data_IF_262299099039
#
_entry.id   IF_262299099039
#
_cell.length_a   1.000
_cell.length_b   1.000
_cell.length_c   1.000
_cell.angle_alpha   90.00
_cell.angle_beta   90.00
_cell.angle_gamma   90.00
#
_symmetry.space_group_name_H-M   'P 1'
#
loop_
_entity.id
_entity.type
_entity.pdbx_description
1 polymer ?
#
# COMPACT_ATOMS: atom_id res chain seq x y z
N UNK A 1 23.91 -3.74 -16.36
CA UNK A 1 23.74 -4.76 -16.13
C UNK A 1 22.07 -4.83 -17.11
N UNK A 2 21.98 -5.50 -17.98
CA UNK A 2 20.09 -5.64 -18.38
C UNK A 2 19.17 -5.69 -17.93
N UNK A 3 18.44 -4.69 -17.42
CA UNK A 3 17.00 -4.89 -16.73
C UNK A 3 16.32 -6.26 -17.25
N UNK A 4 16.22 -6.43 -18.49
CA UNK A 4 15.71 -8.04 -18.90
C UNK A 4 16.14 -8.97 -18.79
N UNK A 5 17.56 -8.89 -18.00
CA UNK A 5 18.52 -10.32 -17.52
C UNK A 5 17.85 -10.36 -15.83
N UNK A 6 17.41 -9.07 -15.64
CA UNK A 6 17.50 -9.19 -14.01
C UNK A 6 16.13 -9.84 -14.11
N UNK A 7 15.33 -9.50 -14.95
CA UNK A 7 13.99 -9.42 -14.22
C UNK A 7 13.59 -11.24 -14.55
N UNK A 8 14.51 -11.01 -15.60
CA UNK A 8 14.12 -12.96 -16.37
C UNK A 8 15.03 -14.00 -15.15
N UNK A 9 15.73 -13.35 -14.48
CA UNK A 9 16.37 -13.81 -13.22
C UNK A 9 15.31 -13.51 -11.55
N UNK A 10 14.14 -12.73 -11.67
CA UNK A 10 13.38 -12.20 -10.68
C UNK A 10 12.01 -13.58 -10.92
N UNK A 11 11.89 -13.33 -12.34
CA UNK A 11 10.80 -14.77 -12.93
C UNK A 11 11.33 -16.04 -12.89
N UNK A 12 12.86 -16.18 -13.51
CA UNK A 12 13.59 -17.60 -13.08
C UNK A 12 13.36 -17.76 -11.83
N UNK A 13 13.86 -16.99 -10.28
CA UNK A 13 13.92 -17.23 -9.34
C UNK A 13 12.37 -17.49 -8.82
N UNK A 14 11.57 -17.12 -9.31
CA UNK A 14 10.15 -17.22 -8.75
C UNK A 14 9.69 -18.43 -10.06
N UNK A 15 10.56 -18.70 -11.06
CA UNK A 15 10.51 -20.17 -11.95
C UNK A 15 11.15 -21.24 -11.29
N UNK A 16 12.44 -20.73 -10.85
CA UNK A 16 13.64 -22.06 -9.62
C UNK A 16 12.33 -22.74 -8.83
N UNK A 17 10.86 -22.11 -8.52
CA UNK A 17 9.90 -22.65 -7.79
C UNK A 17 9.14 -23.77 -8.04
N UNK A 18 9.24 -23.08 -9.37
CA UNK A 18 7.97 -24.13 -10.68
C UNK A 18 7.00 -23.82 -10.64
N UNK A 19 6.57 -22.50 -10.41
CA UNK A 19 5.53 -21.99 -10.46
C UNK A 19 4.95 -21.19 -11.74
N UNK A 20 6.32 -20.22 -12.43
CA UNK A 20 5.31 -19.56 -13.75
C UNK A 20 5.67 -20.59 -14.99
N UNK A 21 6.16 -21.32 -15.02
CA UNK A 21 6.39 -22.38 -16.22
C UNK A 21 5.07 -23.08 -16.41
N UNK A 22 4.86 -23.88 -15.11
CA UNK A 22 3.95 -24.38 -14.89
C UNK A 22 2.04 -23.35 -14.68
N UNK A 23 2.28 -22.49 -14.61
CA UNK A 23 1.28 -21.60 -13.97
C UNK A 23 0.25 -21.28 -15.65
N UNK A 24 -0.87 -22.12 -16.05
CA UNK A 24 -1.80 -21.75 -16.88
C UNK A 24 -1.99 -20.26 -17.50
N UNK A 25 -2.51 -20.00 -16.19
CA UNK A 25 -2.99 -18.21 -16.32
C UNK A 25 -1.61 -17.36 -17.15
N UNK A 26 -0.10 -17.74 -16.40
CA UNK A 26 1.19 -16.89 -16.78
C UNK A 26 1.05 -17.18 -18.10
N UNK A 27 1.25 -18.57 -18.85
CA UNK A 27 1.13 -18.95 -19.96
C UNK A 27 0.01 -18.39 -20.95
N UNK A 28 -0.90 -18.53 -20.34
CA UNK A 28 -2.10 -17.59 -21.25
C UNK A 28 -1.98 -15.99 -21.25
N UNK A 29 -1.10 -15.16 -20.39
CA UNK A 29 -1.05 -13.57 -20.27
C UNK A 29 0.03 -13.73 -21.51
N UNK A 30 1.11 -14.25 -21.07
CA UNK A 30 1.94 -14.31 -22.63
C UNK A 30 1.75 -14.29 -23.96
N UNK A 31 0.47 -15.55 -23.68
CA UNK A 31 0.03 -15.86 -25.50
C UNK A 31 -0.75 -14.86 -25.90
N UNK A 32 -1.30 -13.92 -25.08
CA UNK A 32 -2.36 -12.92 -25.18
C UNK A 32 -3.82 -13.37 -24.54
N UNK A 33 -3.84 -14.61 -24.45
CA UNK A 33 -5.14 -14.83 -23.88
C UNK A 33 -5.88 -14.27 -22.69
N UNK A 34 -5.09 -13.83 -22.40
CA UNK A 34 -5.34 -12.98 -21.05
C UNK A 34 -4.81 -11.36 -21.06
N UNK A 35 -5.63 -10.30 -20.54
CA UNK A 35 -4.99 -9.05 -19.94
C UNK A 35 -4.16 -8.96 -18.54
N UNK A 36 -4.68 -9.56 -17.65
CA UNK A 36 -4.11 -9.62 -16.56
C UNK A 36 -4.06 -10.93 -15.14
N UNK A 37 -2.86 -10.76 -14.89
CA UNK A 37 -2.77 -11.55 -14.18
C UNK A 37 -2.15 -11.23 -12.55
N UNK A 38 -2.81 -11.74 -11.03
CA UNK A 38 -2.61 -11.37 -10.15
C UNK A 38 -1.57 -12.45 -9.71
N UNK A 39 -0.98 -12.32 -8.62
CA UNK A 39 -0.46 -12.93 -7.53
C UNK A 39 0.12 -12.17 -6.11
N UNK A 40 0.24 -13.24 -5.13
CA UNK A 40 0.36 -13.05 -3.75
C UNK A 40 1.39 -13.81 -3.35
N UNK A 41 2.44 -13.48 -2.94
CA UNK A 41 3.40 -13.88 -2.30
C UNK A 41 3.08 -14.38 -1.08
N UNK A 42 2.49 -14.17 -0.88
CA UNK A 42 1.93 -14.59 0.88
C UNK A 42 1.63 -15.93 0.66
N UNK A 43 0.93 -16.29 -0.57
CA UNK A 43 0.75 -17.73 -0.53
C UNK A 43 1.74 -19.00 -1.27
N UNK A 44 2.84 -18.72 -1.36
CA UNK A 44 3.54 -19.22 -1.72
C UNK A 44 5.11 -19.60 -0.74
N UNK A 45 5.91 -20.86 -1.06
CA UNK A 45 6.73 -20.97 -0.51
C UNK A 45 7.92 -20.41 -0.88
N UNK A 46 8.10 -19.37 -0.97
CA UNK A 46 9.48 -18.75 -0.80
C UNK A 46 10.28 -17.80 -0.08
N UNK A 47 11.50 -18.31 0.32
CA UNK A 47 12.21 -18.25 1.00
C UNK A 47 12.45 -16.79 0.99
N UNK A 48 12.00 -16.25 2.64
CA UNK A 48 12.28 -14.85 2.47
C UNK A 48 13.96 -14.18 2.52
N UNK A 49 14.80 -14.90 3.00
CA UNK A 49 16.01 -14.95 2.87
C UNK A 49 16.83 -14.50 1.66
N UNK A 50 16.75 -16.14 1.33
CA UNK A 50 17.22 -16.02 -0.73
C UNK A 50 16.60 -14.63 -1.64
N UNK A 51 15.45 -14.21 -1.22
CA UNK A 51 14.75 -13.62 -1.82
C UNK A 51 15.13 -12.11 -1.44
N UNK A 52 16.04 -11.67 -0.31
CA UNK A 52 16.27 -10.49 0.21
C UNK A 52 17.98 -10.44 -0.60
N UNK A 53 18.30 -11.52 -0.13
CA UNK A 53 20.10 -11.06 -1.04
C UNK A 53 19.75 -10.92 -2.18
N UNK A 54 18.82 -11.75 -2.80
CA UNK A 54 18.73 -11.30 -4.49
C UNK A 54 18.49 -10.26 -4.85
N UNK A 55 17.25 -9.54 -3.97
CA UNK A 55 17.16 -8.15 -4.10
C UNK A 55 18.24 -7.05 -4.12
N UNK A 56 19.34 -7.27 -2.95
CA UNK A 56 19.93 -6.61 -2.62
C UNK A 56 21.77 -6.79 -4.09
N UNK A 57 21.69 -7.88 -3.84
CA UNK A 57 22.64 -8.52 -4.99
C UNK A 57 22.21 -7.32 -6.14
N UNK A 58 21.17 -7.50 -6.84
CA UNK A 58 20.70 -6.74 -7.84
C UNK A 58 20.54 -5.13 -8.04
N UNK A 59 20.39 -4.71 -7.10
CA UNK A 59 20.13 -3.48 -6.65
C UNK A 59 18.92 -3.30 -6.87
N UNK A 60 17.61 -4.09 -6.57
CA UNK A 60 16.44 -4.31 -6.83
C UNK A 60 15.40 -3.53 -6.26
N UNK A 61 14.65 -2.50 -5.93
CA UNK A 61 13.86 -1.96 -5.42
C UNK A 61 12.73 -1.99 -5.69
N UNK A 62 11.51 -2.06 -5.17
CA UNK A 62 9.86 -1.77 -5.27
C UNK A 62 9.34 -1.09 -4.65
N UNK A 63 8.44 -0.56 -4.78
CA UNK A 63 7.52 0.35 -4.21
C UNK A 63 6.92 -0.15 -3.13
N UNK A 64 6.93 0.30 -2.08
CA UNK A 64 6.32 0.00 -1.02
C UNK A 64 5.37 1.31 -0.79
N UNK A 65 4.14 0.71 -0.69
CA UNK A 65 2.90 2.26 -0.72
C UNK A 65 2.41 2.17 0.49
N UNK A 66 2.64 3.77 1.08
CA UNK A 66 1.91 4.37 2.26
C UNK A 66 1.62 5.84 2.34
N UNK A 67 0.77 6.48 2.58
CA UNK A 67 -0.17 7.48 2.80
C UNK A 67 0.79 8.66 3.13
N UNK A 68 0.59 9.89 3.16
CA UNK A 68 0.75 11.97 4.07
C UNK A 68 0.81 10.62 5.67
N UNK A 69 2.05 11.76 6.28
CA UNK A 69 1.77 11.57 7.68
C UNK A 69 3.08 11.43 8.17
N UNK A 70 3.20 10.53 9.37
CA UNK A 70 4.36 10.33 10.60
C UNK A 70 5.56 9.87 9.67
N UNK A 71 6.41 10.35 8.61
CA UNK A 71 7.16 9.38 7.67
C UNK A 71 8.89 9.42 8.99
N UNK A 72 8.75 10.43 9.72
CA UNK A 72 10.16 10.40 10.94
C UNK A 72 10.09 9.50 11.53
N UNK A 73 8.91 9.64 12.25
CA UNK A 73 8.68 8.19 13.26
C UNK A 73 8.58 7.21 13.13
N UNK A 74 7.95 6.75 11.41
CA UNK A 74 8.22 5.25 10.37
C UNK A 74 10.23 4.55 10.60
N UNK A 75 10.33 6.07 10.26
CA UNK A 75 11.80 5.86 9.89
C UNK A 75 12.54 5.43 11.12
N UNK A 76 12.64 6.30 12.18
CA UNK A 76 13.03 5.87 13.22
C UNK A 76 12.01 4.62 14.21
N UNK A 77 11.21 3.74 13.39
CA UNK A 77 11.08 2.85 14.33
C UNK A 77 10.05 2.99 15.12
N UNK A 78 9.60 3.93 15.58
CA UNK A 78 8.82 4.56 16.60
C UNK A 78 7.35 4.30 16.36
N UNK A 79 6.89 3.50 15.37
CA UNK A 79 6.05 3.76 14.43
C UNK A 79 4.76 2.08 14.51
N UNK A 80 5.29 1.19 15.51
CA UNK A 80 4.65 -0.20 15.92
C UNK A 80 4.17 -0.86 14.48
N UNK A 81 2.80 -1.19 14.17
CA UNK A 81 2.42 -1.79 13.36
C UNK A 81 3.25 -1.08 11.65
N UNK A 82 4.02 -0.19 11.81
CA UNK A 82 4.13 0.41 10.58
C UNK A 82 5.51 0.24 10.33
N UNK A 83 6.44 -0.29 11.24
CA UNK A 83 7.96 -0.54 11.21
C UNK A 83 8.49 -1.42 10.59
N UNK A 84 7.72 -2.28 9.97
CA UNK A 84 8.00 -2.86 8.44
C UNK A 84 8.29 -1.73 7.48
N UNK A 85 7.63 -0.94 7.24
CA UNK A 85 8.19 0.12 6.62
C UNK A 85 9.95 0.74 6.53
N UNK A 86 10.07 0.77 7.82
CA UNK A 86 11.67 1.10 8.32
C UNK A 86 12.70 0.34 7.98
N UNK A 87 11.93 -1.21 8.44
CA UNK A 87 12.99 -1.89 7.51
C UNK A 87 13.06 -2.06 6.25
N UNK A 88 11.97 -2.03 5.61
CA UNK A 88 12.16 -2.67 4.45
C UNK A 88 12.86 -1.51 3.56
N UNK A 89 12.35 -0.10 3.39
CA UNK A 89 12.41 1.10 3.18
C UNK A 89 14.11 1.78 3.41
N UNK A 90 14.35 1.40 4.66
CA UNK A 90 15.65 2.57 5.01
C UNK A 90 16.86 1.30 5.73
N UNK A 91 16.24 0.03 6.54
CA UNK A 91 16.76 -0.70 6.88
C UNK A 91 17.95 -1.57 6.23
N UNK A 92 16.62 -2.77 5.32
CA UNK A 92 17.47 -3.75 4.20
C UNK A 92 17.28 -2.79 3.33
N UNK A 93 16.40 -1.91 2.73
CA UNK A 93 16.96 -0.62 1.18
C UNK A 93 16.43 -1.91 0.40
N UNK A 94 15.30 -2.40 0.73
CA UNK A 94 14.87 -3.17 -0.70
C UNK A 94 13.39 -3.14 -1.31
N UNK A 95 13.09 -2.25 -0.60
CA UNK A 95 12.00 -0.95 -0.89
C UNK A 95 12.17 0.39 -0.99
N UNK A 96 11.43 0.80 -2.00
CA UNK A 96 11.25 2.70 -1.62
C UNK A 96 9.63 3.27 -1.61
N UNK A 97 9.66 4.26 -0.78
CA UNK A 97 8.33 4.72 -0.05
C UNK A 97 7.47 5.39 -1.73
N UNK A 98 6.17 4.93 -1.87
CA UNK A 98 5.46 5.41 -2.53
C UNK A 98 4.32 6.17 -1.60
N UNK A 99 4.25 7.28 -1.60
CA UNK A 99 3.43 8.09 -0.82
C UNK A 99 2.18 8.66 -1.34
N UNK A 100 0.90 7.88 -0.96
CA UNK A 100 -0.31 8.76 -1.68
C UNK A 100 -1.16 9.45 -0.62
N UNK A 101 -1.08 10.59 -1.89
CA UNK A 101 -1.04 12.10 -0.96
C UNK A 101 -2.72 12.29 -1.69
N UNK A 102 -3.49 11.26 -1.91
CA UNK A 102 -4.76 11.61 -2.14
C UNK A 102 -5.77 11.14 -0.73
N UNK A 103 -5.53 11.57 0.16
CA UNK A 103 -5.93 10.66 1.36
C UNK A 103 -7.05 11.40 1.87
N UNK A 104 -7.00 11.01 3.53
CA UNK A 104 -8.19 11.56 3.96
C UNK A 104 -7.16 11.74 5.71
N UNK A 105 -7.73 12.95 6.05
CA UNK A 105 -7.47 13.40 7.91
C UNK A 105 -8.33 12.73 8.63
N UNK A 106 -7.54 11.62 9.81
CA UNK A 106 -8.15 11.41 10.30
C UNK A 106 -9.36 12.27 11.69
N UNK A 107 -10.26 11.73 11.90
CA UNK A 107 -11.44 12.28 12.47
C UNK A 107 -10.86 12.16 14.18
N UNK A 108 -11.43 12.80 15.17
CA UNK A 108 -10.92 12.83 16.65
C UNK A 108 -11.09 12.05 17.22
N UNK A 109 -11.89 10.80 17.39
CA UNK A 109 -11.79 9.55 17.75
C UNK A 109 -11.40 8.06 17.25
N UNK A 110 -10.50 8.80 16.22
CA UNK A 110 -9.87 7.80 14.94
C UNK A 110 -10.75 6.62 14.54
N UNK A 111 -11.75 6.76 14.04
CA UNK A 111 -12.87 5.78 13.55
C UNK A 111 -12.66 5.79 12.34
N UNK A 112 -12.91 7.23 11.91
CA UNK A 112 -12.74 7.38 10.14
C UNK A 112 -11.25 8.04 9.52
N UNK A 113 -11.21 8.20 8.30
CA UNK A 113 -10.05 8.22 7.75
C UNK A 113 -8.85 7.60 7.57
N UNK A 114 -7.76 8.20 7.82
CA UNK A 114 -6.73 7.56 7.97
C UNK A 114 -6.05 8.07 9.26
N UNK A 115 -6.66 6.49 9.94
CA UNK A 115 -6.13 6.64 11.31
C UNK A 115 -4.72 5.51 11.28
N UNK A 116 -4.06 5.49 10.46
CA UNK A 116 -2.80 4.79 10.62
C UNK A 116 -1.41 5.93 10.66
N UNK A 117 -1.63 6.62 9.35
CA UNK A 117 -0.75 7.92 9.40
C UNK A 117 -0.80 9.16 9.52
N UNK A 118 -1.99 9.18 10.29
CA UNK A 118 -2.54 10.47 10.98
C UNK A 118 -2.14 11.93 10.16
N UNK A 119 -2.40 11.80 8.98
CA UNK A 119 -1.66 13.41 8.27
C UNK A 119 -2.38 14.55 9.01
N UNK A 120 -3.80 14.41 9.59
CA UNK A 120 -4.41 15.53 10.95
C UNK A 120 -3.86 15.85 12.43
N UNK A 121 -2.40 15.09 12.70
CA UNK A 121 -1.88 15.37 13.83
C UNK A 121 -0.35 15.25 13.27
N UNK A 122 0.36 15.62 14.55
CA UNK A 122 1.99 15.40 14.47
C UNK A 122 2.33 14.50 15.82
N UNK A 123 3.01 13.49 15.29
CA UNK A 123 3.79 12.60 16.63
C UNK A 123 4.77 12.99 16.44
N UNK A 124 5.24 12.80 17.68
CA UNK A 124 6.52 13.47 18.54
C UNK A 124 6.70 12.91 19.59
N UNK A 125 7.78 12.14 20.23
CA UNK A 125 8.01 11.52 21.12
C UNK A 125 7.03 10.34 21.73
N UNK A 126 6.60 9.87 20.81
CA UNK A 126 5.28 8.86 21.60
C UNK A 126 4.35 9.47 21.73
N UNK A 127 3.93 10.91 21.49
CA UNK A 127 2.67 11.90 21.77
C UNK A 127 2.29 12.35 20.29
N UNK A 128 0.58 12.27 20.42
CA UNK A 128 -0.09 12.83 19.34
C UNK A 128 -0.31 14.32 19.47
N UNK A 129 0.21 15.06 18.89
CA UNK A 129 -0.24 16.48 18.88
C UNK A 129 -1.46 17.32 17.76
N UNK A 130 -2.53 17.51 17.89
CA UNK A 130 -3.29 18.24 16.58
C UNK A 130 -2.79 19.22 15.76
N UNK A 131 -3.01 19.13 14.57
CA UNK A 131 -2.55 20.25 13.62
C UNK A 131 -3.38 21.69 14.10
N UNK A 132 -3.16 22.73 14.00
CA UNK A 132 -4.45 23.80 13.24
C UNK A 132 -4.64 23.21 11.87
N UNK A 133 -5.77 22.93 11.69
CA UNK A 133 -6.79 22.70 10.26
C UNK A 133 -7.56 23.77 10.01
N UNK A 134 -7.98 23.88 8.93
CA UNK A 134 -9.29 24.59 8.12
C UNK A 134 -9.32 23.91 6.91
N UNK A 135 -10.89 24.48 6.40
CA UNK A 135 -11.14 23.81 4.85
C UNK A 135 -11.13 24.57 4.12
N UNK A 136 -10.41 25.59 4.27
CA UNK A 136 -10.25 26.54 2.90
C UNK A 136 -9.36 28.07 3.47
N UNK A 137 -8.72 28.46 3.18
CA UNK A 137 -7.82 29.79 3.26
C UNK A 137 -8.97 30.94 3.41
N UNK A 138 -9.85 30.88 2.69
CA UNK A 138 -10.80 32.20 2.52
C UNK A 138 -11.82 32.29 3.37
N UNK A 139 -12.40 30.58 3.91
CA UNK A 139 -13.36 30.75 4.77
C UNK A 139 -13.60 30.92 5.87
N UNK A 140 -12.13 30.96 6.82
CA UNK A 140 -11.69 30.92 7.76
C UNK A 140 -12.46 30.10 9.26
N UNK A 141 -13.62 29.12 8.29
CA UNK A 141 -14.08 27.81 9.01
C UNK A 141 -13.49 26.93 9.69
N UNK A 142 -13.77 27.12 10.90
CA UNK A 142 -12.81 25.92 11.96
C UNK A 142 -13.29 24.61 11.44
N UNK A 143 -11.57 24.05 11.18
CA UNK A 143 -11.59 22.19 10.98
C UNK A 143 -12.82 21.78 11.96
N UNK A 144 -13.93 21.05 11.91
CA UNK A 144 -14.53 20.43 13.29
C UNK A 144 -13.83 18.60 13.00
N UNK A 145 -13.26 18.33 13.95
CA UNK A 145 -12.48 17.05 13.70
C UNK A 145 -13.37 15.69 13.33
N UNK A 146 -14.91 16.24 14.14
CA UNK A 146 -15.24 15.32 13.95
C UNK A 146 -15.72 14.47 12.91
N UNK A 147 -15.33 14.35 11.63
CA UNK A 147 -14.95 14.07 10.36
C UNK A 147 -13.88 14.01 9.73
N UNK A 148 -13.58 13.21 9.01
CA UNK A 148 -12.66 13.36 7.77
C UNK A 148 -12.79 13.70 6.45
N UNK A 149 -11.98 14.64 6.44
CA UNK A 149 -11.61 15.48 5.29
C UNK A 149 -10.51 14.98 3.93
N UNK A 150 -11.07 15.38 2.94
CA UNK A 150 -9.94 15.46 1.69
C UNK A 150 -8.50 16.02 1.90
N UNK A 151 -7.67 15.71 2.24
CA UNK A 151 -6.08 16.08 2.44
C UNK A 151 -5.91 17.33 1.63
N UNK A 152 -5.84 17.44 0.24
CA UNK A 152 -5.29 18.14 -0.94
C UNK A 152 -6.55 19.51 -0.08
N UNK A 153 -7.97 19.54 0.44
CA UNK A 153 -8.82 20.58 0.78
C UNK A 153 -8.40 20.94 2.43
N UNK A 154 -7.60 20.77 2.94
CA UNK A 154 -7.11 20.84 4.36
C UNK A 154 -5.83 22.21 3.99
N UNK A 155 -6.30 23.17 5.15
CA UNK A 155 -4.72 23.95 5.28
C UNK A 155 -4.66 23.93 6.68
N UNK A 156 -2.89 24.26 6.88
CA UNK A 156 -2.43 23.98 7.85
C UNK A 156 -1.96 25.62 8.04
N UNK A 157 -2.59 26.25 9.84
CA UNK A 157 -2.03 27.42 9.76
C UNK A 157 -0.50 27.38 11.24
N UNK A 158 0.46 27.72 10.13
CA UNK A 158 1.95 27.20 10.62
C UNK A 158 2.95 29.30 11.15
N UNK A 159 2.55 29.18 12.35
CA UNK A 159 3.13 30.69 12.49
C UNK A 159 2.61 31.66 11.97
N UNK A 160 0.94 31.57 11.49
CA UNK A 160 0.51 32.76 10.60
C UNK A 160 0.70 32.41 9.18
N UNK A 161 1.31 31.71 8.67
CA UNK A 161 1.18 30.86 7.12
C UNK A 161 0.25 30.34 7.51
N UNK A 162 -0.50 30.32 6.04
CA UNK A 162 -1.51 29.59 5.66
C UNK A 162 -0.87 28.32 4.68
N UNK A 163 -0.87 27.13 4.87
CA UNK A 163 -0.54 26.15 3.66
C UNK A 163 -1.36 25.32 3.44
N UNK A 164 -1.28 25.04 2.40
CA UNK A 164 -1.87 23.38 1.63
C UNK A 164 -1.69 22.35 2.69
N UNK A 165 -2.22 21.61 3.36
CA UNK A 165 -1.75 20.50 4.04
C UNK A 165 -0.68 19.35 3.59
N UNK A 166 -1.46 18.98 1.90
CA UNK A 166 -0.23 17.87 1.52
C UNK A 166 0.76 18.67 0.77
N UNK A 167 0.97 19.58 0.59
CA UNK A 167 1.92 20.61 -0.08
C UNK A 167 2.69 20.49 1.45
N UNK A 168 2.74 21.12 2.72
CA UNK A 168 3.45 20.91 4.00
C UNK A 168 3.91 19.44 4.11
N UNK A 169 3.15 18.57 4.55
CA UNK A 169 3.27 17.07 4.33
C UNK A 169 4.20 16.40 3.59
N UNK A 170 4.29 16.83 2.17
CA UNK A 170 5.08 16.38 1.00
C UNK A 170 6.42 17.05 1.66
N UNK A 171 6.62 18.22 1.72
CA UNK A 171 7.71 19.30 2.10
C UNK A 171 8.69 18.46 3.54
N UNK A 172 7.81 18.00 4.65
CA UNK A 172 8.11 17.48 5.94
C UNK A 172 8.64 16.08 5.82
N UNK A 173 8.16 15.36 4.28
CA UNK A 173 8.29 14.00 4.23
C UNK A 173 9.39 14.01 3.26
N UNK A 174 10.05 14.68 2.12
CA UNK A 174 11.03 15.50 1.60
C UNK A 174 12.45 15.85 2.51
N UNK A 175 12.13 16.52 3.17
CA UNK A 175 12.70 16.58 4.49
C UNK A 175 13.33 15.61 5.51
N UNK A 176 12.55 14.98 5.56
CA UNK A 176 12.99 13.20 6.49
C UNK A 176 13.42 12.17 6.03
N UNK A 177 13.28 12.18 4.63
CA UNK A 177 13.17 11.25 3.66
C UNK A 177 14.46 12.15 2.98
N UNK A 178 15.39 12.75 2.55
CA UNK A 178 15.75 13.46 1.70
C UNK A 178 17.51 12.44 1.08
N UNK A 179 17.45 11.31 2.08
CA UNK A 179 18.70 10.49 1.85
C UNK A 179 18.40 9.20 1.33
N UNK A 180 17.08 9.43 1.01
CA UNK A 180 16.15 7.74 0.47
C UNK A 180 15.30 8.64 -0.86
N UNK A 181 15.50 7.63 -1.83
CA UNK A 181 14.80 7.52 -2.91
C UNK A 181 13.26 7.35 -2.54
N UNK A 182 12.15 8.10 -2.91
CA UNK A 182 10.82 8.49 -2.87
C UNK A 182 10.13 8.78 -3.70
N UNK A 183 8.79 8.62 -3.64
CA UNK A 183 7.56 9.29 -4.66
C UNK A 183 6.23 9.87 -4.20
N UNK A 184 6.13 10.70 -5.00
CA UNK A 184 4.53 10.40 -4.53
C UNK A 184 3.74 10.85 -5.13
N UNK A 185 2.54 9.95 -5.58
CA UNK A 185 1.29 9.48 -6.28
C UNK A 185 1.06 10.40 -6.92
N UNK A 186 0.42 11.36 -6.93
CA UNK A 186 -0.08 12.35 -7.53
C UNK A 186 1.20 13.38 -8.77
N UNK A 187 2.65 12.98 -8.11
CA UNK A 187 3.64 13.60 -8.83
C UNK A 187 3.77 12.53 -10.22
N UNK A 188 3.74 11.61 -9.79
CA UNK A 188 4.15 10.60 -10.80
C UNK A 188 2.73 10.50 -11.82
N UNK A 189 1.82 10.76 -11.32
CA UNK A 189 0.94 10.78 -12.65
C UNK A 189 0.64 12.46 -12.93
N UNK A 190 0.46 13.07 -12.35
CA UNK A 190 0.70 14.14 -13.23
C UNK A 190 2.20 14.73 -13.96
N UNK A 191 3.01 13.98 -13.89
CA UNK A 191 4.41 13.84 -14.93
C UNK A 191 4.02 12.85 -15.90
N UNK A 192 3.15 11.92 -16.09
CA UNK A 192 2.89 11.03 -17.17
C UNK A 192 1.07 11.63 -17.70
N UNK A 193 0.84 12.55 -17.57
CA UNK A 193 -0.94 13.04 -17.78
C UNK A 193 -1.48 12.78 -18.89
N UNK A 194 -0.20 13.01 -19.93
CA UNK A 194 -1.14 12.55 -21.64
C UNK A 194 -1.40 10.96 -21.84
N UNK A 195 -0.50 10.06 -21.34
CA UNK A 195 -0.58 8.87 -21.25
C UNK A 195 -2.10 8.47 -20.47
N UNK A 196 -1.98 8.77 -19.36
CA UNK A 196 -3.18 8.94 -18.29
C UNK A 196 -4.44 9.23 -18.62
N UNK A 197 -4.44 10.77 -19.52
CA UNK A 197 -5.34 10.81 -20.02
C UNK A 197 -6.07 9.83 -21.50
N UNK A 198 -5.07 9.12 -22.10
CA UNK A 198 -5.66 7.89 -22.81
C UNK A 198 -6.17 7.01 -22.11
N UNK A 199 -5.58 6.75 -21.27
CA UNK A 199 -6.50 5.85 -20.15
C UNK A 199 -7.86 6.01 -19.84
N UNK A 200 -7.75 7.39 -19.36
CA UNK A 200 -9.24 7.92 -18.66
C UNK A 200 -10.36 7.49 -20.14
N UNK A 201 -9.70 8.16 -21.26
CA UNK A 201 -10.93 8.59 -22.37
C UNK A 201 -10.91 7.13 -22.86
N UNK A 202 -10.10 6.21 -22.89
CA UNK A 202 -10.23 4.84 -23.40
C UNK A 202 -11.46 4.21 -22.64
N UNK A 203 -11.57 4.10 -20.82
CA UNK A 203 -12.01 3.47 -20.46
C UNK A 203 -14.00 4.41 -20.49
N UNK A 204 -13.75 5.18 -20.51
CA UNK A 204 -14.79 6.05 -20.56
C UNK A 204 -15.43 6.12 -22.06
N UNK A 205 -14.78 6.00 -22.76
CA UNK A 205 -15.43 5.76 -24.17
C UNK A 205 -15.82 4.16 -23.93
N UNK A 206 -15.39 3.05 -23.65
CA UNK A 206 -16.12 1.86 -24.11
C UNK A 206 -17.00 1.81 -22.86
N UNK A 207 -17.17 2.63 -21.76
CA UNK A 207 -18.02 2.61 -20.52
C UNK A 207 -19.71 2.98 -21.77
N UNK A 208 -19.24 4.15 -22.33
CA UNK A 208 -20.56 5.01 -23.12
C UNK A 208 -20.96 3.93 -24.49
N UNK A 209 -20.02 3.12 -25.28
CA UNK A 209 -20.23 2.53 -26.45
C UNK A 209 -21.52 1.24 -25.22
N UNK A 210 -21.07 0.43 -24.16
CA UNK A 210 -22.02 -0.52 -23.54
C UNK A 210 -22.82 -0.59 -23.07
N UNK A 211 -22.75 0.94 -21.91
CA UNK A 211 -23.43 2.03 -20.89
C UNK A 211 -23.26 0.56 -19.61
N UNK A 212 -22.09 -0.58 -20.01
CA UNK A 212 -21.85 -1.15 -18.46
C UNK A 212 -21.63 -0.37 -16.89
N UNK A 213 -22.75 -0.47 -16.23
CA UNK A 213 -22.29 0.49 -15.25
C UNK A 213 -20.99 -0.17 -14.68
N UNK A 214 -20.74 -1.58 -14.63
CA UNK A 214 -19.02 -2.11 -13.54
C UNK A 214 -18.14 -1.18 -14.21
N UNK A 215 -17.92 -0.65 -15.14
CA UNK A 215 -16.75 0.13 -16.12
C UNK A 215 -16.82 1.20 -15.19
N UNK A 216 -18.03 1.61 -15.35
CA UNK A 216 -17.92 3.18 -14.39
C UNK A 216 -17.64 3.08 -13.28
N UNK A 217 -18.62 2.01 -12.18
CA UNK A 217 -17.73 1.89 -11.17
C UNK A 217 -16.58 1.45 -10.61
N UNK A 218 -15.96 0.75 -11.57
CA UNK A 218 -14.75 0.29 -11.42
C UNK A 218 -14.03 1.18 -11.90
N UNK A 219 -13.92 2.71 -12.24
CA UNK A 219 -13.40 3.31 -12.50
C UNK A 219 -13.12 4.97 -11.77
N UNK A 220 -14.74 5.26 -11.55
CA UNK A 220 -14.76 6.32 -10.11
C UNK A 220 -15.99 5.65 -9.26
N UNK A 221 -15.97 5.55 -8.53
CA UNK A 221 -16.57 5.23 -7.19
C UNK A 221 -16.80 6.25 -6.30
N UNK A 222 -16.46 7.45 -6.32
CA UNK A 222 -16.70 8.00 -5.06
C UNK A 222 -16.71 9.75 -5.62
N UNK A 223 -16.92 10.94 -4.94
CA UNK A 223 -16.84 12.04 -5.06
C UNK A 223 -16.58 12.93 -3.83
N UNK A 224 -15.90 14.03 -3.67
CA UNK A 224 -15.88 15.32 -3.03
C UNK A 224 -17.17 16.13 -2.95
N UNK A 225 -17.39 16.11 -1.65
CA UNK A 225 -18.83 17.21 -2.15
C UNK A 225 -18.08 19.13 -1.85
N UNK A 226 -19.05 19.71 -1.47
CA UNK A 226 -18.43 21.25 -1.30
C UNK A 226 -18.13 21.20 -0.21
N UNK A 227 -18.32 20.42 0.78
CA UNK A 227 -18.01 20.42 2.46
C UNK A 227 -16.09 19.79 2.55
N UNK A 228 -15.69 19.34 1.51
CA UNK A 228 -14.66 18.76 1.30
C UNK A 228 -14.33 17.30 1.68
N UNK A 229 -15.85 16.89 1.89
CA UNK A 229 -15.90 14.91 2.56
C UNK A 229 -15.64 14.18 1.13
N UNK A 230 -15.24 12.62 1.64
CA UNK A 230 -15.41 12.09 0.36
C UNK A 230 -16.90 11.48 0.89
N UNK A 231 -17.63 11.29 -0.19
CA UNK A 231 -19.43 10.46 -0.22
C UNK A 231 -18.97 9.32 -1.43
N UNK A 232 -19.36 8.24 -0.87
CA UNK A 232 -19.88 7.30 -1.58
C UNK A 232 -21.47 7.24 -2.54
N UNK A 233 -21.31 7.75 -3.32
CA UNK A 233 -22.99 7.60 -4.13
C UNK A 233 -22.57 6.92 -5.50
N UNK A 234 -23.59 6.23 -6.07
CA UNK A 234 -23.68 5.63 -7.32
C UNK A 234 -23.21 6.82 -8.30
N UNK A 235 -22.49 7.19 -9.66
CA UNK A 235 -22.26 8.44 -10.55
C UNK A 235 -23.45 7.64 -11.05
N UNK A 236 -24.11 8.34 -12.12
CA UNK A 236 -24.59 7.80 -12.89
C UNK A 236 -24.57 8.73 -14.83
N UNK A 237 -25.21 7.85 -15.57
CA UNK A 237 -25.06 8.25 -16.98
C UNK A 237 -26.31 8.49 -17.31
N UNK A 238 -26.66 9.67 -17.60
CA UNK A 238 -27.73 10.02 -18.58
C UNK A 238 -27.61 10.61 -19.71
N UNK A 239 -28.27 9.84 -21.34
CA UNK A 239 -28.34 10.62 -22.19
C UNK A 239 -26.64 10.72 -22.83
N UNK A 240 -26.10 12.17 -22.65
CA UNK A 240 -24.70 11.97 -22.57
C UNK A 240 -24.13 12.90 -21.48
N UNK A 241 -24.69 12.86 -19.94
CA UNK A 241 -23.83 13.40 -19.26
C UNK A 241 -23.96 12.64 -17.68
N UNK A 242 -22.42 12.70 -17.45
CA UNK A 242 -22.21 12.20 -15.83
C UNK A 242 -23.08 12.86 -14.96
N UNK A 243 -24.01 11.96 -13.94
CA UNK A 243 -24.41 12.89 -13.09
C UNK A 243 -23.60 12.83 -11.71
N UNK A 244 -23.25 13.15 -10.79
CA UNK A 244 -22.43 13.35 -9.66
C UNK A 244 -22.68 13.80 -8.73
N UNK A 245 -23.19 12.91 -7.49
CA UNK A 245 -24.23 13.47 -6.54
C UNK A 245 -25.14 14.66 -7.20
N UNK A 246 -25.00 16.23 -6.85
CA UNK A 246 -25.71 17.22 -7.28
C UNK A 246 -25.34 18.03 -8.39
N UNK A 247 -24.37 17.64 -9.20
CA UNK A 247 -23.75 18.27 -10.58
C UNK A 247 -24.22 17.29 -11.31
N UNK A 248 -23.86 18.18 -12.83
CA UNK A 248 -24.34 17.15 -13.99
C UNK A 248 -22.65 17.89 -14.65
N UNK A 249 -22.21 16.94 -15.37
CA UNK A 249 -20.94 16.97 -16.13
C UNK A 249 -20.80 16.58 -17.54
N UNK A 250 -20.36 16.96 -18.59
CA UNK A 250 -20.41 16.71 -20.18
C UNK A 250 -19.14 15.63 -20.06
N UNK A 251 -19.14 15.01 -20.45
CA UNK A 251 -18.08 13.83 -21.19
C UNK A 251 -16.47 14.45 -21.03
N UNK A 252 -16.24 15.50 -21.62
CA UNK A 252 -15.02 16.74 -21.46
C UNK A 252 -15.12 17.33 -20.00
N UNK A 253 -15.76 17.72 -19.75
CA UNK A 253 -16.23 18.34 -18.16
C UNK A 253 -15.64 16.96 -17.13
N UNK A 254 -16.45 15.83 -16.99
CA UNK A 254 -16.01 15.17 -16.30
C UNK A 254 -14.54 14.35 -16.04
N UNK A 255 -13.60 14.30 -16.99
CA UNK A 255 -12.84 13.94 -17.97
C UNK A 255 -11.32 15.15 -17.21
N UNK A 256 -12.24 16.24 -17.45
CA UNK A 256 -11.52 17.20 -17.03
C UNK A 256 -11.08 17.22 -15.21
N UNK A 257 -12.75 17.19 -14.78
CA UNK A 257 -12.57 17.55 -13.41
C UNK A 257 -11.76 15.95 -12.50
N UNK A 258 -11.28 14.62 -12.97
CA UNK A 258 -10.82 13.83 -12.60
C UNK A 258 -9.18 13.98 -12.47
N UNK A 259 -8.61 15.78 -13.03
CA UNK A 259 -7.36 16.02 -12.60
C UNK A 259 -7.57 16.89 -11.43
N UNK A 260 -8.78 17.26 -10.86
CA UNK A 260 -8.85 18.39 -10.02
C UNK A 260 -8.35 17.79 -8.25
N UNK A 261 -8.31 16.62 -8.37
CA UNK A 261 -7.50 15.98 -7.40
C UNK A 261 -6.02 15.67 -7.08
N UNK A 262 -5.38 15.95 -8.24
CA UNK A 262 -4.43 15.29 -8.36
C UNK A 262 -3.69 17.03 -8.12
N UNK A 263 -4.17 18.01 -9.26
CA UNK A 263 -3.85 19.60 -9.47
C UNK A 263 -3.56 19.73 -7.93
N UNK A 264 -4.79 19.78 -6.88
CA UNK A 264 -4.54 20.46 -5.58
C UNK A 264 -3.65 19.67 -4.63
N UNK A 265 -3.61 18.49 -4.81
CA UNK A 265 -2.44 17.86 -3.84
C UNK A 265 -0.67 18.47 -4.24
N UNK A 266 -0.24 19.37 -5.51
CA UNK A 266 0.31 19.95 -5.97
C UNK A 266 0.86 21.41 -6.07
N UNK A 267 -0.61 22.27 -6.24
CA UNK A 267 -0.41 23.77 -6.26
C UNK A 267 -1.47 24.19 -5.37
N UNK A 268 -1.14 25.17 -4.80
CA UNK A 268 -2.25 25.85 -3.92
C UNK A 268 -3.31 26.15 -4.34
N UNK A 269 -3.23 27.10 -5.67
CA UNK A 269 -4.18 27.92 -6.39
C UNK A 269 -5.26 26.77 -6.55
N UNK A 270 -5.17 25.33 -6.90
CA UNK A 270 -6.00 24.44 -6.55
C UNK A 270 -6.63 23.76 -5.32
N UNK A 271 -5.98 23.93 -4.53
CA UNK A 271 -6.23 23.11 -2.66
C UNK A 271 -6.84 24.51 -2.33
N UNK A 272 -7.48 25.65 -2.91
CA UNK A 272 -7.91 26.90 -2.43
C UNK A 272 -9.27 26.98 -2.87
N UNK A 273 -9.86 26.27 -4.03
CA UNK A 273 -11.25 26.49 -4.27
C UNK A 273 -12.03 24.85 -3.80
N UNK A 274 -12.79 24.68 -3.05
CA UNK A 274 -13.73 23.39 -2.69
C UNK A 274 -14.40 23.49 -3.82
N UNK A 275 -14.15 22.20 -4.77
CA UNK A 275 -14.67 21.66 -5.97
C UNK A 275 -15.27 20.48 -6.05
N UNK A 276 -16.62 20.21 -6.25
CA UNK A 276 -17.54 19.05 -6.17
C UNK A 276 -16.82 18.12 -7.49
N UNK A 277 -16.21 16.91 -7.03
CA UNK A 277 -14.79 16.76 -8.05
C UNK A 277 -15.46 15.08 -7.94
N UNK A 278 -15.35 14.47 -8.89
CA UNK A 278 -15.16 12.99 -8.74
C UNK A 278 -13.73 12.81 -8.86
N UNK A 279 -14.12 11.63 -7.92
CA UNK A 279 -12.83 10.56 -7.61
C UNK A 279 -12.38 9.01 -7.92
N UNK A 280 -11.18 8.98 -8.92
CA UNK A 280 -11.05 7.75 -9.25
C UNK A 280 -11.10 6.95 -8.00
N UNK A 281 -11.53 5.61 -8.82
CA UNK A 281 -11.75 4.32 -7.86
C UNK A 281 -10.51 3.92 -7.54
N UNK A 282 -10.23 3.03 -5.81
CA UNK A 282 -8.72 2.29 -5.76
C UNK A 282 -8.34 1.31 -6.86
N UNK A 283 -9.63 0.94 -7.84
CA UNK A 283 -9.22 0.09 -8.76
C UNK A 283 -8.59 0.97 -9.95
N UNK A 284 -8.65 1.77 -10.48
CA UNK A 284 -7.82 2.61 -11.51
C UNK A 284 -6.92 2.86 -10.70
N UNK A 285 -6.87 3.62 -9.70
CA UNK A 285 -5.78 4.00 -9.19
C UNK A 285 -4.51 2.63 -8.98
N UNK A 286 -4.76 1.44 -9.13
CA UNK A 286 -4.13 0.34 -9.00
C UNK A 286 -3.90 0.26 -10.16
N UNK A 287 -4.41 0.22 -11.61
CA UNK A 287 -4.32 0.06 -12.70
C UNK A 287 -2.80 1.37 -13.32
N UNK A 288 -3.18 2.24 -12.69
CA UNK A 288 -2.46 3.73 -12.59
C UNK A 288 -0.71 3.25 -12.22
N UNK A 289 -0.75 2.84 -11.02
CA UNK A 289 0.42 2.71 -10.09
C UNK A 289 1.28 1.69 -10.95
N UNK A 290 0.59 0.44 -11.56
CA UNK A 290 1.02 -0.56 -11.86
C UNK A 290 1.38 -0.15 -13.61
N UNK A 291 1.06 0.82 -14.65
CA UNK A 291 1.26 1.33 -15.46
C UNK A 291 2.62 1.66 -15.48
N UNK A 292 2.83 3.36 -14.21
CA UNK A 292 3.74 4.08 -13.82
C UNK A 292 4.85 2.98 -13.60
N UNK A 293 4.71 2.12 -12.59
CA UNK A 293 5.83 1.06 -11.90
C UNK A 293 5.66 0.20 -12.76
N UNK A 294 6.18 -0.13 -13.81
CA UNK A 294 6.26 -1.09 -14.44
C UNK A 294 7.40 -1.83 -14.71
N UNK A 295 7.75 -2.80 -14.88
CA UNK A 295 8.91 -3.48 -15.81
C UNK A 295 8.11 -4.24 -16.85
N UNK A 296 8.69 -4.10 -18.06
CA UNK A 296 8.75 -4.16 -19.18
C UNK A 296 9.62 -5.58 -19.76
N UNK A 297 8.96 -6.93 -19.41
CA UNK A 297 9.24 -8.31 -19.62
C UNK A 297 9.02 -8.95 -21.45
N UNK A 298 10.40 -9.50 -21.78
CA UNK A 298 9.95 -10.12 -23.20
C UNK A 298 9.84 -12.12 -23.05
N UNK A 299 8.93 -12.41 -23.48
CA UNK A 299 8.91 -13.97 -23.92
C UNK A 299 8.87 -13.61 -25.31
N UNK A 300 9.78 -14.57 -25.85
CA UNK A 300 9.81 -14.68 -27.02
C UNK A 300 9.51 -13.02 -27.67
N UNK A 301 8.68 -13.47 -28.69
CA UNK A 301 8.29 -11.95 -29.17
C UNK A 301 7.01 -11.41 -28.41
N UNK A 302 6.95 -11.87 -26.70
CA UNK A 302 5.56 -11.11 -26.59
C UNK A 302 6.00 -10.31 -25.74
N UNK A 303 5.51 -9.56 -25.60
CA UNK A 303 5.83 -8.29 -24.29
C UNK A 303 4.82 -8.38 -23.47
N UNK A 304 5.25 -8.62 -21.74
CA UNK A 304 4.73 -8.40 -21.03
C UNK A 304 5.02 -7.43 -19.52
N UNK A 305 3.80 -6.22 -19.26
CA UNK A 305 4.21 -5.40 -17.96
C UNK A 305 4.52 -6.82 -16.61
N UNK A 306 5.13 -6.21 -16.34
CA UNK A 306 5.52 -6.38 -14.60
C UNK A 306 5.57 -5.79 -13.52
N UNK A 307 4.53 -5.66 -12.76
CA UNK A 307 4.41 -5.08 -11.57
C UNK A 307 4.81 -5.72 -10.45
N UNK A 308 5.49 -5.02 -9.38
CA UNK A 308 5.57 -5.68 -8.24
C UNK A 308 5.62 -4.46 -7.30
N UNK A 309 4.78 -4.99 -6.09
CA UNK A 309 4.73 -4.08 -4.36
C UNK A 309 5.00 -4.81 -3.06
N UNK A 310 5.63 -4.05 -2.88
CA UNK A 310 5.68 -4.44 -0.61
C UNK A 310 4.22 -4.03 -0.30
N UNK A 311 2.85 -4.71 -0.13
CA UNK A 311 2.05 -4.84 0.45
C UNK A 311 1.86 -5.26 2.09
N UNK A 312 1.16 -4.07 2.63
CA UNK A 312 1.00 -4.34 4.10
C UNK A 312 -0.55 -5.26 4.53
N UNK A 313 -0.60 -5.59 5.46
CA UNK A 313 -1.85 -6.27 6.17
C UNK A 313 -3.28 -6.40 5.26
N UNK A 314 -3.91 -5.09 4.96
CA UNK A 314 -4.86 -5.32 4.10
C UNK A 314 -4.43 -5.61 3.05
N UNK A 315 -3.42 -5.49 2.05
CA UNK A 315 -3.26 -5.54 0.74
C UNK A 315 -3.16 -7.07 0.79
N UNK A 316 -2.16 -7.52 1.39
CA UNK A 316 -1.50 -9.02 1.50
C UNK A 316 -1.76 -10.03 2.31
N UNK A 317 -2.87 -9.59 3.31
CA UNK A 317 -3.66 -10.38 3.99
C UNK A 317 -2.87 -10.87 4.78
N UNK A 318 -3.37 -12.02 6.22
CA UNK A 318 -2.76 -12.41 6.82
C UNK A 318 -3.22 -13.74 7.03
N UNK A 319 -2.92 -15.01 5.71
CA UNK A 319 -3.79 -16.06 5.86
C UNK A 319 -3.21 -16.70 6.98
N UNK A 320 -3.98 -17.95 7.60
CA UNK A 320 -5.02 -18.35 7.22
C UNK A 320 -6.61 -17.61 7.82
N UNK A 321 -5.90 -16.57 8.96
CA UNK A 321 -7.07 -15.47 9.54
C UNK A 321 -7.52 -14.13 8.95
N UNK A 322 -6.75 -13.97 7.71
CA UNK A 322 -7.38 -12.28 7.55
C UNK A 322 -7.13 -12.25 5.80
N UNK A 323 -8.14 -12.53 4.91
CA UNK A 323 -8.15 -12.34 3.26
C UNK A 323 -7.42 -11.19 2.99
N UNK A 324 -7.15 -11.20 2.10
CA UNK A 324 -6.17 -9.89 1.07
C UNK A 324 -7.21 -9.53 0.62
N UNK A 325 -7.81 -8.31 0.61
CA UNK A 325 -8.39 -7.48 -0.20
C UNK A 325 -8.23 -7.42 -2.12
N UNK A 326 -6.96 -7.58 -2.04
CA UNK A 326 -6.36 -7.25 -3.60
C UNK A 326 -6.61 -8.65 -4.47
N UNK A 327 -6.82 -10.12 -3.79
CA UNK A 327 -7.90 -11.21 -4.17
C UNK A 327 -8.98 -10.86 -4.10
N UNK A 328 -9.43 -10.35 -3.73
CA UNK A 328 -10.74 -9.63 -4.01
C UNK A 328 -11.11 -8.81 -5.16
N UNK A 329 -10.08 -8.13 -5.48
CA UNK A 329 -10.48 -6.65 -6.00
C UNK A 329 -9.40 -7.32 -8.15
N UNK A 330 -9.64 -8.76 -7.61
CA UNK A 330 -8.34 -9.17 -9.14
C UNK A 330 -9.78 -8.86 -10.42
N UNK A 331 -10.87 -9.67 -10.23
CA UNK A 331 -12.16 -9.65 -10.99
C UNK A 331 -12.25 -8.21 -12.05
N UNK A 332 -12.55 -7.13 -10.71
CA UNK A 332 -12.93 -6.01 -11.46
C UNK A 332 -11.34 -5.30 -11.76
N UNK A 333 -10.20 -5.53 -11.19
CA UNK A 333 -9.09 -4.99 -12.54
C UNK A 333 -9.15 -6.15 -13.55
N UNK A 334 -9.08 -7.30 -13.65
CA UNK A 334 -8.65 -7.73 -15.14
C UNK A 334 -9.91 -7.28 -16.11
N UNK A 335 -11.14 -6.64 -15.61
CA UNK A 335 -11.96 -6.05 -16.45
C UNK A 335 -11.89 -4.61 -17.73
N UNK A 336 -10.98 -3.95 -16.23
CA UNK A 336 -10.18 -2.67 -16.98
C UNK A 336 -9.18 -3.08 -17.86
N UNK A 337 -8.60 -3.96 -17.70
CA UNK A 337 -7.09 -4.41 -18.58
C UNK A 337 -7.69 -5.07 -19.78
N UNK A 338 -8.86 -5.73 -19.73
CA UNK A 338 -9.28 -6.21 -20.83
C UNK A 338 -9.73 -5.32 -21.81
N UNK A 339 -10.17 -3.97 -21.55
CA UNK A 339 -10.66 -2.70 -22.18
C UNK A 339 -9.19 -2.03 -22.51
N UNK A 340 -8.33 -1.59 -21.50
CA UNK A 340 -7.14 -1.52 -21.86
C UNK A 340 -6.33 -1.98 -23.10
N UNK A 341 -6.01 -3.50 -22.68
CA UNK A 341 -5.33 -4.19 -23.40
C UNK A 341 -5.83 -4.30 -24.98
N UNK A 342 -7.17 -4.70 -24.78
CA UNK A 342 -7.76 -4.64 -26.58
C UNK A 342 -7.80 -3.69 -27.31
N UNK A 343 -7.17 -2.30 -26.75
CA UNK A 343 -7.06 -0.99 -27.74
C UNK A 343 -5.91 -0.71 -27.51
N UNK A 344 -4.67 -1.73 -27.27
CA UNK A 344 -3.37 -1.03 -27.07
C UNK A 344 -3.31 -0.17 -26.67
N UNK A 345 -4.11 0.58 -25.57
CA UNK A 345 -3.49 1.19 -24.17
C UNK A 345 -2.41 0.76 -23.44
N UNK A 346 -2.34 -0.16 -22.94
CA UNK A 346 -1.22 -1.11 -22.22
C UNK A 346 -1.52 -2.59 -22.30
N UNK A 347 0.24 -2.69 -21.89
CA UNK A 347 0.28 -4.21 -22.54
C UNK A 347 -0.37 -5.37 -21.43
N UNK A 348 -0.22 -6.33 -21.48
CA UNK A 348 -0.80 -7.69 -20.85
C UNK A 348 0.02 -7.47 -19.47
N UNK A 349 -0.71 -7.39 -18.51
CA UNK A 349 -0.27 -7.38 -16.99
C UNK A 349 -0.24 -8.54 -15.76
N UNK A 350 1.25 -8.88 -15.67
CA UNK A 350 1.49 -9.65 -14.11
C UNK A 350 1.81 -8.28 -12.75
N UNK A 351 0.81 -8.73 -12.31
CA UNK A 351 0.99 -7.78 -10.94
C UNK A 351 1.18 -8.68 -9.80
N UNK A 352 2.34 -8.51 -8.76
CA UNK A 352 2.48 -9.28 -7.98
C UNK A 352 2.45 -8.32 -6.64
N UNK A 353 2.12 -8.72 -5.33
CA UNK A 353 2.19 -8.35 -3.91
C UNK A 353 3.11 -8.91 -3.14
N UNK A 354 3.81 -8.64 -2.53
CA UNK A 354 4.84 -9.41 -1.97
C UNK A 354 4.65 -8.52 -0.24
N UNK A 355 4.59 -9.81 0.75
CA UNK A 355 3.96 -8.94 1.88
C UNK A 355 4.83 -8.23 2.39
N UNK A 356 4.66 -7.49 3.19
CA UNK A 356 5.94 -6.66 4.01
C UNK A 356 5.51 -7.26 5.38
N UNK A 357 4.44 -7.62 5.72
CA UNK A 357 4.27 -8.25 7.39
C UNK A 357 4.88 -8.97 8.30
N UNK A 358 6.14 -9.79 7.41
CA UNK A 358 7.12 -11.27 7.78
C UNK A 358 8.04 -10.09 8.62
N UNK A 359 8.36 -8.98 7.78
CA UNK A 359 9.20 -7.82 8.71
C UNK A 359 8.89 -7.45 9.63
N UNK A 360 7.95 -7.25 10.73
CA UNK A 360 7.16 -7.25 11.76
C UNK A 360 7.67 -8.53 13.09
N UNK A 361 7.91 -9.78 12.35
CA UNK A 361 8.87 -10.44 12.92
C UNK A 361 10.09 -10.35 13.76
N UNK A 362 11.01 -9.37 13.30
CA UNK A 362 12.35 -9.30 13.40
C UNK A 362 12.45 -8.68 14.86
N UNK A 363 12.99 -9.32 15.60
CA UNK A 363 12.91 -8.34 17.08
C UNK A 363 14.11 -6.95 16.94
N UNK A 364 14.35 -6.72 17.90
CA UNK A 364 15.20 -5.63 17.55
C UNK A 364 16.91 -5.96 18.54
N UNK A 365 17.86 -5.70 18.15
CA UNK A 365 19.17 -6.50 18.46
C UNK A 365 19.24 -6.02 20.26
N UNK A 366 19.02 -5.10 20.47
CA UNK A 366 18.94 -4.64 21.96
C UNK A 366 18.20 -5.35 23.11
N UNK A 367 17.32 -6.09 22.16
CA UNK A 367 16.33 -6.86 23.29
C UNK A 367 16.55 -8.29 22.97
N UNK A 368 17.16 -8.95 24.07
CA UNK A 368 17.94 -10.23 23.73
C UNK A 368 16.84 -11.36 23.99
N UNK A 369 16.08 -10.67 25.08
CA UNK A 369 14.68 -11.89 25.54
C UNK A 369 13.43 -11.72 24.01
N UNK A 370 13.55 -10.78 23.27
CA UNK A 370 12.63 -11.11 21.88
C UNK A 370 13.46 -11.59 20.99
N UNK A 371 14.83 -11.88 20.86
CA UNK A 371 15.92 -12.87 20.16
C UNK A 371 15.21 -14.15 20.19
N UNK A 372 15.78 -14.46 21.29
CA UNK A 372 15.57 -16.27 21.84
C UNK A 372 14.00 -16.32 21.97
N UNK A 373 12.62 -15.81 22.06
CA UNK A 373 11.43 -16.10 21.99
C UNK A 373 11.34 -16.28 20.87
N UNK A 374 11.80 -15.39 19.95
CA UNK A 374 11.20 -15.48 18.28
C UNK A 374 12.04 -16.36 17.48
N UNK A 375 13.59 -16.98 17.93
CA UNK A 375 14.11 -17.93 16.94
C UNK A 375 13.68 -19.18 17.84
N UNK A 376 13.26 -19.34 18.95
CA UNK A 376 12.47 -21.12 19.28
C UNK A 376 11.79 -20.99 18.54
N UNK A 377 10.93 -19.99 18.14
CA UNK A 377 9.85 -20.00 17.06
C UNK A 377 9.62 -20.58 15.91
N UNK A 378 10.76 -19.76 15.45
CA UNK A 378 11.54 -19.69 14.02
C UNK A 378 12.08 -21.54 13.81
N UNK A 379 12.60 -21.89 14.75
CA UNK A 379 13.27 -23.01 14.77
C UNK A 379 12.25 -24.49 14.57
N UNK A 380 11.24 -24.30 15.46
CA UNK A 380 10.27 -24.78 15.52
C UNK A 380 9.65 -25.21 14.16
N UNK A 381 9.00 -23.60 13.72
CA UNK A 381 8.48 -24.37 11.75
C UNK A 381 9.65 -24.69 11.13
N UNK A 382 10.76 -24.84 11.04
CA UNK A 382 11.88 -24.86 10.04
C UNK A 382 11.44 -26.53 10.35
N UNK A 383 11.64 -27.13 11.66
CA UNK A 383 11.45 -28.18 11.99
C UNK A 383 9.91 -28.97 11.60
N UNK A 384 9.23 -28.49 10.77
CA UNK A 384 7.74 -28.92 10.78
C UNK A 384 7.89 -28.69 9.37
N UNK A 385 8.08 -28.96 8.28
CA UNK A 385 8.62 -28.66 7.40
C UNK A 385 7.32 -27.67 6.19
N UNK A 386 7.56 -27.56 5.27
CA UNK A 386 6.73 -26.24 4.61
C UNK A 386 5.34 -26.92 4.54
N UNK A 387 4.27 -25.90 5.39
CA UNK A 387 3.42 -25.56 5.48
C UNK A 387 1.82 -25.24 4.86
N UNK A 388 1.01 -26.06 4.75
CA UNK A 388 -0.18 -26.21 4.37
C UNK A 388 -0.92 -24.69 5.03
N UNK A 389 -1.33 -23.80 4.20
CA UNK A 389 -2.05 -22.62 4.58
C UNK A 389 -3.76 -22.92 5.08
N UNK A 390 -3.46 -23.68 6.26
CA UNK A 390 -5.01 -24.04 6.76
C UNK A 390 -5.38 -23.28 7.92
N UNK A 391 -6.34 -23.03 8.42
CA UNK A 391 -6.49 -22.36 10.11
C UNK A 391 -6.31 -23.59 11.15
N UNK A 392 -6.30 -24.92 10.94
CA UNK A 392 -6.38 -26.11 11.47
C UNK A 392 -5.08 -26.19 12.07
N UNK A 393 -4.04 -26.59 10.85
CA UNK A 393 -2.79 -26.25 10.80
C UNK A 393 -2.02 -24.89 11.95
N UNK A 394 -2.76 -23.82 11.49
CA UNK A 394 -2.34 -22.30 12.16
C UNK A 394 -2.80 -22.61 13.88
N UNK A 395 -4.02 -22.87 14.13
CA UNK A 395 -4.23 -23.33 15.28
C UNK A 395 -3.77 -24.46 16.62
N UNK A 396 -3.07 -25.66 15.39
CA UNK A 396 -2.50 -26.41 16.20
C UNK A 396 -0.99 -25.99 16.14
N UNK A 397 -0.61 -25.37 15.28
CA UNK A 397 0.77 -24.60 15.79
C UNK A 397 0.60 -23.46 17.03
N UNK A 398 0.01 -22.72 16.70
CA UNK A 398 -0.45 -22.18 18.35
C UNK A 398 -0.91 -22.52 19.54
N UNK A 399 -1.63 -23.65 19.23
CA UNK A 399 -1.81 -24.56 20.83
C UNK A 399 -0.18 -25.36 21.04
N UNK A 400 0.24 -25.24 19.92
CA UNK A 400 1.47 -26.53 20.49
C UNK A 400 2.79 -25.16 20.77
N UNK A 401 2.57 -23.88 20.43
CA UNK A 401 3.54 -22.68 20.93
C UNK A 401 3.13 -22.70 22.28
N UNK A 402 1.61 -22.59 22.75
CA UNK A 402 1.19 -22.10 23.95
C UNK A 402 1.88 -23.06 25.05
N UNK A 403 2.11 -24.43 24.62
CA UNK A 403 2.40 -25.25 25.67
C UNK A 403 3.58 -25.83 25.34
N UNK A 404 4.96 -25.44 24.59
CA UNK A 404 5.92 -25.24 24.67
C UNK A 404 7.03 -24.85 25.96
N UNK A 405 6.12 -24.17 26.69
CA UNK A 405 6.74 -23.48 27.67
C UNK A 405 7.29 -22.09 27.56
N UNK A 406 7.51 -21.79 25.69
CA UNK A 406 7.55 -19.97 25.61
C UNK A 406 6.52 -19.26 26.17
N UNK A 407 7.21 -18.68 26.84
CA UNK A 407 7.30 -17.33 27.79
C UNK A 407 6.55 -15.73 26.91
N UNK A 408 5.43 -15.99 26.35
CA UNK A 408 5.17 -14.91 26.18
C UNK A 408 5.04 -13.48 26.53
N UNK A 409 5.08 -13.27 27.97
CA UNK A 409 4.97 -12.48 28.93
C UNK A 409 6.13 -11.58 28.95
N UNK A 410 7.61 -12.26 28.29
CA UNK A 410 8.62 -11.73 28.68
C UNK A 410 9.22 -11.21 27.54
N UNK A 411 8.34 -10.93 25.92
CA UNK A 411 8.13 -10.03 24.92
C UNK A 411 8.19 -8.46 25.48
N UNK A 412 9.10 -7.56 25.11
CA UNK A 412 9.20 -6.03 25.36
C UNK A 412 7.52 -5.53 25.24
N UNK A 413 7.26 -4.99 25.31
CA UNK A 413 6.29 -3.55 24.95
C UNK A 413 6.49 -3.16 23.89
N UNK A 414 7.44 -2.76 23.13
CA UNK A 414 7.58 -2.62 21.68
C UNK A 414 7.23 -3.68 21.18
N UNK A 415 7.84 -4.60 21.01
CA UNK A 415 7.93 -5.64 20.50
C UNK A 415 6.09 -6.41 20.27
N UNK A 416 5.71 -6.70 21.18
CA UNK A 416 4.37 -6.67 21.32
C UNK A 416 3.52 -5.56 20.26
N UNK A 417 3.52 -4.06 20.59
CA UNK A 417 3.09 -2.86 19.99
C UNK A 417 3.10 -3.67 18.53
N UNK A 418 4.01 -3.86 17.73
CA UNK A 418 3.96 -4.00 16.29
C UNK A 418 2.80 -4.99 16.05
N UNK A 419 2.20 -6.03 16.85
CA UNK A 419 0.66 -6.77 16.07
C UNK A 419 -0.24 -6.26 16.54
N UNK A 420 -0.58 -4.76 17.39
CA UNK A 420 -1.80 -4.33 17.72
C UNK A 420 -2.62 -4.09 16.25
N UNK A 421 -3.93 -3.74 16.72
CA UNK A 421 -4.46 -3.61 15.64
C UNK A 421 -4.61 -1.72 14.77
N UNK A 422 -4.05 -1.77 13.95
CA UNK A 422 -4.01 -0.28 13.01
C UNK A 422 -4.63 0.87 13.96
N UNK A 423 -3.78 1.13 15.15
CA UNK A 423 -4.00 2.27 16.10
C UNK A 423 -2.24 3.16 15.86
N UNK A 424 -2.14 4.04 15.67
CA UNK A 424 -0.69 4.89 15.37
C UNK A 424 0.42 4.81 16.62
N UNK A 425 1.55 5.01 16.24
CA UNK A 425 2.13 4.79 17.17
C UNK A 425 2.36 5.51 18.30
N UNK A 426 2.57 4.28 19.71
CA UNK A 426 2.95 3.97 21.05
C UNK A 426 2.57 5.24 21.75
N UNK A 427 1.08 5.12 22.46
CA UNK A 427 0.89 5.40 23.83
C UNK A 427 1.85 5.25 24.67
N UNK A 428 3.02 5.94 25.27
CA UNK A 428 4.01 5.37 26.56
C UNK A 428 5.25 4.32 26.38
N UNK A 429 5.84 3.89 25.30
CA UNK A 429 7.06 3.47 25.48
C UNK A 429 7.94 4.88 25.34
N UNK A 430 8.11 5.12 26.87
CA UNK A 430 9.51 5.65 26.51
C UNK A 430 10.70 5.11 26.30
N UNK A 431 11.99 5.74 25.85
CA UNK A 431 13.39 5.14 25.02
C UNK A 431 13.05 4.18 24.37
N UNK A 432 13.12 5.00 22.99
CA UNK A 432 13.44 3.55 21.70
C UNK A 432 14.74 4.17 20.76
N UNK A 433 15.34 5.23 21.50
CA UNK A 433 16.52 5.60 20.92
C UNK A 433 17.66 4.42 20.92
N UNK A 434 18.35 4.08 19.35
CA UNK A 434 18.92 3.16 19.16
C UNK A 434 18.44 1.46 18.81
N UNK A 435 16.70 1.30 18.68
CA UNK A 435 16.26 0.22 18.25
C UNK A 435 17.04 0.08 16.52
N UNK A 436 17.95 -0.53 16.69
CA UNK A 436 18.23 -1.24 15.29
C UNK A 436 18.02 -2.57 15.31
N UNK A 437 17.13 -3.32 13.83
CA UNK A 437 16.63 -4.55 14.12
C UNK A 437 17.71 -5.25 13.67
N UNK A 438 17.55 -6.59 13.91
CA UNK A 438 18.60 -7.65 13.28
C UNK A 438 18.20 -7.64 11.93
N UNK A 439 19.29 -7.68 11.66
CA UNK A 439 19.31 -8.18 9.75
C UNK A 439 18.31 -9.54 9.80
N UNK A 440 17.35 -9.07 8.52
CA UNK A 440 16.39 -10.76 8.34
C UNK A 440 16.83 -12.14 8.30
N UNK A 441 18.14 -11.84 7.56
CA UNK A 441 18.81 -13.17 7.00
C UNK A 441 19.21 -13.90 8.14
N UNK A 442 19.79 -12.95 9.57
CA UNK A 442 20.50 -13.46 10.43
C UNK A 442 19.72 -14.28 11.74
N UNK A 443 18.19 -13.94 11.07
CA UNK A 443 17.26 -14.60 12.27
C UNK A 443 16.65 -14.96 11.38
N UNK A 444 15.71 -15.59 10.50
CA UNK A 444 15.24 -16.55 9.56
C UNK A 444 15.96 -16.96 8.32
N UNK A 445 17.22 -18.00 8.94
CA UNK A 445 16.77 -19.10 7.72
C UNK A 445 15.93 -19.92 7.49
N UNK A 446 15.68 -19.75 6.05
CA UNK A 446 14.84 -20.48 5.44
C UNK A 446 13.22 -20.10 5.92
N UNK A 447 12.98 -19.11 6.30
CA UNK A 447 11.54 -18.49 6.24
C UNK A 447 10.56 -18.69 5.54
N UNK A 448 10.00 -18.96 5.14
CA UNK A 448 8.87 -18.87 3.54
C UNK A 448 8.31 -17.20 3.89
N UNK A 449 7.31 -16.86 2.79
CA UNK A 449 6.76 -15.70 2.64
C UNK A 449 5.45 -16.00 3.65
N UNK A 450 5.26 -17.24 2.89
CA UNK A 450 3.71 -18.14 3.36
C UNK A 450 3.62 -18.38 5.43
N UNK A 451 4.99 -19.14 5.41
CA UNK A 451 4.91 -19.46 6.98
C UNK A 451 5.17 -18.33 7.36
N UNK A 452 5.87 -17.34 7.13
CA UNK A 452 6.31 -16.11 7.92
C UNK A 452 4.67 -14.98 8.19
N UNK A 453 3.93 -15.08 7.25
CA UNK A 453 2.42 -14.79 7.34
C UNK A 453 1.60 -15.49 8.26
N UNK A 454 1.49 -16.59 7.96
CA UNK A 454 1.07 -17.42 9.35
C UNK A 454 1.86 -17.17 10.30
N UNK A 455 2.56 -16.98 10.71
CA UNK A 455 3.11 -16.74 12.33
C UNK A 455 2.95 -15.56 12.86
N UNK A 456 2.91 -14.53 11.97
CA UNK A 456 2.04 -12.93 12.28
C UNK A 456 1.25 -13.06 12.54
N UNK A 457 0.10 -14.26 12.04
CA UNK A 457 -1.14 -14.04 12.62
C UNK A 457 -1.24 -14.97 13.85
N UNK A 458 -0.70 -16.27 13.89
CA UNK A 458 -0.17 -16.68 15.27
C UNK A 458 -0.08 -16.02 16.42
N UNK A 459 1.04 -15.23 16.79
CA UNK A 459 1.40 -13.92 17.21
C UNK A 459 0.31 -12.68 17.67
N UNK A 460 -0.31 -12.41 16.42
CA UNK A 460 -1.30 -11.57 16.96
C UNK A 460 -2.53 -11.87 17.35
N UNK A 461 -3.09 -13.91 17.67
CA UNK A 461 -3.64 -14.20 18.22
C UNK A 461 -3.56 -14.29 19.67
N UNK A 462 -2.23 -15.03 20.05
CA UNK A 462 -1.48 -15.22 21.11
C UNK A 462 -1.83 -14.05 21.52
N UNK A 463 -0.99 -13.02 21.74
CA UNK A 463 -0.78 -11.75 21.99
C UNK A 463 -1.93 -10.96 22.93
N UNK A 464 -3.35 -11.10 21.84
CA UNK A 464 -4.91 -10.60 22.12
C UNK A 464 -4.29 -9.41 22.24
N UNK A 465 -3.63 -8.86 20.77
CA UNK A 465 -3.88 -7.51 20.45
C UNK A 465 -4.06 -6.97 19.44
#
# INVERSE_FOLDING_TARGET
>A
MNKEKIIKNIIQSISQISILEADKDIQNLISGNRSFVARNLANYNIDISKWIVFLKENNILFPRTGHLGCWRDIRNFQSGSLDYNSILCFSEKIAYPLIFDLGLSENEDLTSGDTIYLPGSILKNGKRYIRDLRLNPELKSIYSREKSYFLPYLVENKDGVINNLSITLKREIDTDLKEYVHYFQSNEIFKNRKKIKEIFECIIEEFCKTENKKILCNFVDRYIDDSGQIQRDSIHYRGNEFIVGKRIFSKDQFLESLWYPILSSNNIEFGNKLEFVPLISNHTMQILLSFLFKNICRFGSNEVHVHVQWGAIGMSGIGPYQKSYFSHNTKRLRQLYDILVKNNIVGPTLFIVIPSIPFLLLPMKNSHADVNIIQDIVDFLNNQGGSDLSLEKAESIKSHLLSSGIKFEKLSEYYKSRFRKLRSPLHGIENIHDNIPLNFSDVFTSLSFKDAVMLVGILRSILKI
#
